data_IF_697417554990
#
_entry.id   IF_697417554990
#
_cell.length_a   1.000
_cell.length_b   1.000
_cell.length_c   1.000
_cell.angle_alpha   90.00
_cell.angle_beta   90.00
_cell.angle_gamma   90.00
#
_symmetry.space_group_name_H-M   'P 1'
#
loop_
_entity.id
_entity.type
_entity.pdbx_description
1 polymer ?
#
# COMPACT_ATOMS: atom_id res chain seq x y z
N UNK A 1 -0.13 14.48 -3.41
CA UNK A 1 -0.63 13.43 -4.47
C UNK A 1 -0.43 11.74 -3.84
N UNK A 2 -0.62 11.01 -5.03
CA UNK A 2 -1.13 9.48 -4.99
C UNK A 2 0.31 8.69 -5.37
N UNK A 3 0.64 7.76 -4.68
CA UNK A 3 1.37 6.77 -5.73
C UNK A 3 0.74 5.81 -5.77
N UNK A 4 0.77 4.60 -6.73
CA UNK A 4 0.05 3.16 -5.79
C UNK A 4 1.38 2.15 -5.99
N UNK A 5 1.30 1.30 -5.21
CA UNK A 5 1.93 0.23 -4.91
C UNK A 5 1.07 -1.14 -4.77
N UNK A 6 1.52 -2.34 -6.15
CA UNK A 6 1.06 -3.09 -6.52
C UNK A 6 2.06 -4.00 -6.68
N UNK A 7 1.41 -5.50 -7.08
CA UNK A 7 1.81 -6.54 -7.45
C UNK A 7 1.88 -6.69 -8.76
N UNK A 8 1.12 -5.81 -9.61
CA UNK A 8 1.16 -5.35 -10.43
C UNK A 8 1.76 -4.20 -11.50
N UNK A 9 2.46 -4.25 -12.52
CA UNK A 9 3.36 -2.95 -13.21
C UNK A 9 2.29 -1.86 -13.27
N UNK A 10 1.42 -1.80 -13.28
CA UNK A 10 0.18 -1.01 -13.63
C UNK A 10 -0.86 -1.37 -13.82
N UNK A 11 -2.28 -0.47 -13.87
CA UNK A 11 -3.37 -0.82 -14.26
C UNK A 11 -3.46 -1.99 -15.17
N UNK A 12 -4.20 -3.29 -14.55
CA UNK A 12 -4.55 -3.90 -15.35
C UNK A 12 -5.52 -3.48 -16.38
N UNK A 13 -6.60 -2.93 -16.40
CA UNK A 13 -7.23 -2.67 -17.39
C UNK A 13 -8.68 -3.66 -17.62
N UNK A 14 -9.64 -3.83 -18.17
CA UNK A 14 -10.56 -4.62 -18.42
C UNK A 14 -10.30 -6.27 -19.10
N UNK A 15 -9.40 -5.87 -20.10
CA UNK A 15 -9.53 -7.27 -20.52
C UNK A 15 -8.44 -8.52 -19.10
N UNK A 16 -8.19 -7.85 -18.42
CA UNK A 16 -7.15 -8.49 -17.86
C UNK A 16 -7.16 -8.72 -16.14
N UNK A 17 -8.27 -8.03 -15.57
CA UNK A 17 -9.09 -8.43 -14.59
C UNK A 17 -9.50 -9.76 -14.19
N UNK A 18 -9.00 -10.80 -14.97
CA UNK A 18 -8.80 -12.18 -14.36
C UNK A 18 -7.91 -12.86 -13.59
N UNK A 19 -6.36 -11.49 -13.58
CA UNK A 19 -5.15 -12.03 -12.77
C UNK A 19 -5.43 -11.46 -11.46
N UNK A 20 -6.43 -11.06 -10.99
CA UNK A 20 -6.89 -10.82 -9.52
C UNK A 20 -7.38 -12.18 -8.91
N UNK A 21 -7.84 -12.71 -9.40
CA UNK A 21 -8.33 -14.21 -9.39
C UNK A 21 -7.07 -15.03 -9.31
N UNK A 22 -6.38 -14.73 -9.90
CA UNK A 22 -5.12 -15.40 -9.79
C UNK A 22 -3.78 -15.39 -9.06
N UNK A 23 -4.22 -14.31 -8.40
CA UNK A 23 -3.24 -14.32 -6.92
C UNK A 23 -3.45 -15.32 -6.17
N UNK A 24 -2.20 -15.54 -5.51
CA UNK A 24 -1.46 -16.31 -4.26
C UNK A 24 -1.62 -15.61 -3.22
N UNK A 25 -1.46 -16.71 -2.32
CA UNK A 25 -1.10 -16.16 -0.98
C UNK A 25 0.43 -15.66 -0.88
N UNK A 26 1.46 -16.13 -1.84
CA UNK A 26 2.93 -15.54 -1.86
C UNK A 26 2.80 -14.52 -2.31
N UNK A 27 1.86 -13.71 -3.33
CA UNK A 27 1.91 -12.07 -3.89
C UNK A 27 1.56 -12.00 -2.92
N UNK A 28 0.43 -12.11 -2.16
CA UNK A 28 -0.21 -11.12 -1.20
C UNK A 28 1.05 -11.08 -0.23
N UNK A 29 1.45 -11.49 0.41
CA UNK A 29 2.96 -11.59 1.64
C UNK A 29 3.22 -10.76 1.38
N UNK A 30 3.78 -10.21 -0.03
CA UNK A 30 4.62 -9.09 -0.32
C UNK A 30 4.19 -7.48 0.07
N UNK A 31 2.86 -7.02 0.53
CA UNK A 31 2.35 -6.31 1.28
C UNK A 31 3.27 -6.31 2.67
N UNK A 32 2.42 -7.86 3.54
CA UNK A 32 3.16 -7.80 4.77
C UNK A 32 4.26 -7.42 4.90
N UNK A 33 5.37 -8.04 3.94
CA UNK A 33 6.65 -7.62 3.71
C UNK A 33 7.00 -6.27 3.68
N UNK A 34 6.39 -5.41 2.97
CA UNK A 34 6.67 -3.88 3.15
C UNK A 34 6.50 -3.64 4.17
N UNK A 35 5.49 -3.86 5.28
CA UNK A 35 4.99 -3.36 6.37
C UNK A 35 6.29 -3.16 7.04
N UNK A 36 6.59 -4.78 7.52
CA UNK A 36 7.71 -5.26 8.01
C UNK A 36 8.93 -4.30 7.49
N UNK A 37 9.70 -4.33 6.20
CA UNK A 37 10.45 -2.98 6.13
C UNK A 37 10.72 -1.97 6.35
N UNK A 38 9.46 -1.08 6.01
CA UNK A 38 8.93 0.12 6.41
C UNK A 38 9.35 0.36 8.09
N UNK A 39 8.91 -0.67 8.62
CA UNK A 39 8.70 -0.75 10.25
C UNK A 39 10.53 -0.79 10.63
N UNK A 40 11.25 -1.48 10.22
CA UNK A 40 12.44 -1.74 10.53
C UNK A 40 13.40 -0.65 9.74
N UNK A 41 12.91 0.54 9.67
CA UNK A 41 13.55 2.06 9.28
C UNK A 41 12.80 3.21 9.66
N UNK A 42 11.64 3.05 9.75
CA UNK A 42 11.21 4.31 10.44
C UNK A 42 10.20 4.29 11.24
N UNK A 43 9.75 4.94 12.22
CA UNK A 43 8.81 5.49 12.88
C UNK A 43 7.26 4.84 12.29
N UNK A 44 6.37 4.28 12.54
CA UNK A 44 4.87 4.40 12.00
C UNK A 44 4.01 4.74 12.77
N UNK A 45 2.70 4.80 12.37
CA UNK A 45 1.81 5.15 13.54
C UNK A 45 0.66 4.47 13.06
N UNK A 46 -0.12 3.84 13.36
CA UNK A 46 -1.72 3.52 13.14
C UNK A 46 -2.43 4.32 13.09
N UNK A 47 -3.51 5.08 12.13
CA UNK A 47 -4.47 5.74 11.95
C UNK A 47 -5.45 5.28 12.43
N UNK A 48 -6.43 5.39 13.26
CA UNK A 48 -8.05 5.33 13.54
C UNK A 48 -9.13 6.69 13.36
N UNK A 49 -9.53 6.92 12.16
CA UNK A 49 -9.98 7.66 11.35
C UNK A 49 -11.57 8.47 12.21
N UNK A 50 -11.67 7.29 12.79
CA UNK A 50 -12.78 7.60 13.81
C UNK A 50 -13.32 8.06 14.85
N UNK A 51 -11.75 7.80 15.79
CA UNK A 51 -11.35 8.69 16.85
C UNK A 51 -10.26 9.17 16.61
N UNK A 52 -9.95 9.84 15.54
CA UNK A 52 -9.00 10.71 14.88
C UNK A 52 -7.64 10.56 15.81
N UNK A 53 -7.31 9.55 15.99
CA UNK A 53 -6.07 9.32 16.77
C UNK A 53 -4.97 8.85 15.95
N UNK A 54 -3.71 8.69 15.94
CA UNK A 54 -2.65 8.03 15.56
C UNK A 54 -1.88 7.08 16.79
N UNK A 55 -1.87 5.95 16.54
CA UNK A 55 -0.76 5.60 17.84
C UNK A 55 0.85 4.96 17.05
N UNK A 56 1.41 4.79 18.11
CA UNK A 56 2.59 4.75 17.25
C UNK A 56 2.79 2.74 16.99
N UNK A 57 3.30 2.29 16.66
CA UNK A 57 3.23 0.83 16.06
C UNK A 57 4.69 0.27 16.72
N UNK A 58 5.15 -0.21 17.66
CA UNK A 58 6.75 -0.48 18.30
C UNK A 58 6.53 -1.98 17.78
N UNK A 59 5.94 -2.90 17.53
CA UNK A 59 5.37 -4.09 16.81
C UNK A 59 4.52 -4.48 15.83
N UNK A 60 4.87 -4.80 14.90
CA UNK A 60 4.19 -4.79 13.81
C UNK A 60 3.43 -6.27 13.42
N UNK A 61 3.97 -7.50 14.12
CA UNK A 61 3.02 -8.03 14.24
C UNK A 61 1.19 -8.52 14.16
N UNK A 62 0.85 -7.78 14.97
CA UNK A 62 -0.42 -7.17 15.16
C UNK A 62 -1.52 -6.83 13.91
N UNK A 63 -0.70 -6.02 13.49
CA UNK A 63 -1.22 -5.30 12.32
C UNK A 63 -0.88 -6.44 10.53
N UNK A 64 -0.03 -6.89 11.00
CA UNK A 64 0.07 -7.89 10.09
C UNK A 64 -1.05 -8.81 9.75
N UNK A 65 -1.78 -8.94 8.63
CA UNK A 65 -2.80 -10.35 8.61
C UNK A 65 -2.29 -11.75 7.96
N UNK A 66 -3.34 -12.36 8.05
CA UNK A 66 -2.93 -13.53 7.34
C UNK A 66 -3.99 -13.26 5.65
N UNK A 67 -3.53 -13.86 4.79
CA UNK A 67 -4.02 -14.00 3.45
C UNK A 67 -5.64 -14.23 4.11
N UNK A 68 -6.11 -15.12 4.27
CA UNK A 68 -7.37 -15.63 4.23
C UNK A 68 -7.91 -14.39 5.25
N UNK A 69 -7.67 -13.41 6.40
CA UNK A 69 -7.86 -12.31 6.56
C UNK A 69 -7.94 -11.30 5.86
N UNK A 70 -7.14 -11.07 4.86
CA UNK A 70 -7.55 -9.80 3.85
C UNK A 70 -8.82 -10.62 2.66
N UNK A 71 -8.90 -11.57 2.36
CA UNK A 71 -9.85 -11.58 1.65
C UNK A 71 -11.22 -11.86 2.24
N UNK A 72 -11.22 -11.49 3.66
CA UNK A 72 -12.78 -11.12 3.97
C UNK A 72 -12.72 -10.11 4.74
N UNK A 73 -11.91 -9.27 4.45
CA UNK A 73 -11.59 -7.92 4.83
C UNK A 73 -12.49 -7.19 3.89
N UNK A 74 -13.29 -5.89 4.44
CA UNK A 74 -13.67 -4.73 3.98
C UNK A 74 -13.11 -3.41 4.24
N UNK A 75 -13.49 -2.57 3.33
CA UNK A 75 -12.93 -1.26 3.06
C UNK A 75 -12.25 -0.46 4.77
N UNK A 76 -13.62 -0.62 5.65
CA UNK A 76 -13.38 0.14 6.86
C UNK A 76 -12.58 -0.45 7.33
N UNK A 77 -11.78 -1.84 7.58
CA UNK A 77 -11.17 -1.83 8.12
C UNK A 77 -9.46 -1.99 7.20
N UNK A 78 -9.20 -0.81 6.49
CA UNK A 78 -8.33 -1.05 5.65
C UNK A 78 -7.45 -0.36 6.86
N UNK A 79 -5.80 -1.02 6.98
CA UNK A 79 -4.94 -0.12 7.05
C UNK A 79 -4.33 1.00 6.69
N UNK A 80 -4.55 2.28 7.87
CA UNK A 80 -3.91 3.14 7.43
C UNK A 80 -2.65 3.45 8.27
N UNK A 81 -1.24 3.74 8.05
CA UNK A 81 0.01 3.88 8.19
C UNK A 81 0.48 5.28 8.42
N UNK A 82 0.43 5.95 9.01
CA UNK A 82 1.36 7.22 8.84
C UNK A 82 2.97 6.95 9.10
N UNK A 83 4.06 7.65 8.12
CA UNK A 83 5.36 7.61 8.28
C UNK A 83 5.80 9.13 8.64
N UNK A 84 5.87 9.62 9.86
CA UNK A 84 6.02 10.93 10.24
C UNK A 84 7.72 11.60 9.96
N UNK A 85 8.42 10.24 9.87
CA UNK A 85 9.53 11.32 9.14
C UNK A 85 9.76 11.52 7.78
N UNK A 86 8.73 11.08 6.59
CA UNK A 86 8.73 11.31 5.34
C UNK A 86 6.93 11.86 5.36
N UNK A 87 6.47 12.39 6.23
CA UNK A 87 5.27 13.28 5.94
C UNK A 87 4.49 13.01 5.17
N UNK A 88 4.33 11.56 5.00
CA UNK A 88 3.50 10.53 4.32
C UNK A 88 2.69 9.49 4.74
N UNK A 89 1.70 8.90 4.23
CA UNK A 89 0.91 7.95 5.04
C UNK A 89 0.71 6.94 3.87
N UNK A 90 0.70 5.61 4.35
CA UNK A 90 0.25 4.30 3.57
C UNK A 90 -1.02 4.14 3.62
N UNK A 91 -1.51 3.43 2.59
CA UNK A 91 -3.25 3.31 2.95
C UNK A 91 -3.33 1.83 2.36
N UNK A 92 -3.97 0.76 2.26
CA UNK A 92 -4.66 -0.05 1.76
C UNK A 92 -5.51 0.29 0.81
N UNK A 93 -5.61 0.08 -0.53
CA UNK A 93 -7.11 0.03 -1.20
C UNK A 93 -7.38 -1.44 -1.43
N UNK A 94 -8.33 -1.51 -2.61
CA UNK A 94 -8.59 -2.66 -3.49
C UNK A 94 -7.95 -3.45 -4.49
N UNK A 95 -7.99 -4.65 -4.96
CA UNK A 95 -7.61 -4.87 -6.09
C UNK A 95 -5.55 -5.23 -5.88
N UNK A 96 -5.64 -5.67 -4.58
CA UNK A 96 -4.15 -5.94 -4.40
C UNK A 96 -3.00 -4.13 -4.29
N UNK A 97 -3.48 -3.46 -3.85
CA UNK A 97 -3.10 -2.22 -4.14
C UNK A 97 -2.93 -1.39 -2.53
N UNK A 98 -1.67 -0.67 -2.32
CA UNK A 98 -1.49 0.08 -1.44
C UNK A 98 -1.74 1.62 -1.87
N UNK A 99 -1.87 2.76 -1.49
CA UNK A 99 -1.76 4.02 -1.34
C UNK A 99 -0.47 4.82 -1.10
N UNK A 100 0.43 5.32 -1.56
CA UNK A 100 1.33 6.17 -0.56
C UNK A 100 0.93 8.03 -0.93
N UNK A 101 0.23 8.42 0.19
CA UNK A 101 0.10 9.44 0.43
C UNK A 101 0.88 10.62 0.70
N UNK A 102 1.16 11.45 -0.25
CA UNK A 102 2.60 12.11 0.05
C UNK A 102 2.52 14.06 -0.18
N UNK A 103 3.21 14.56 0.31
CA UNK A 103 3.14 15.91 -0.32
C UNK A 103 4.01 16.51 -1.78
N UNK A 104 5.17 15.37 -1.48
CA UNK A 104 6.52 15.58 -2.40
C UNK A 104 6.86 14.77 -2.78
N UNK A 105 7.68 13.91 -3.49
CA UNK A 105 8.10 12.93 -4.23
C UNK A 105 9.30 12.16 -3.55
N UNK A 106 10.07 12.83 -2.38
CA UNK A 106 10.76 12.43 -1.91
C UNK A 106 10.37 11.11 -0.74
N UNK A 107 9.24 11.56 -0.32
CA UNK A 107 8.58 10.23 0.55
C UNK A 107 8.67 8.97 -0.16
N UNK A 108 8.04 9.20 -1.59
CA UNK A 108 8.18 7.93 -2.84
C UNK A 108 9.66 7.60 -2.70
N UNK A 109 10.69 8.86 -3.43
CA UNK A 109 12.37 7.87 -3.39
C UNK A 109 12.17 7.58 -2.48
N UNK A 110 11.99 7.52 -0.72
CA UNK A 110 12.67 6.79 0.07
C UNK A 110 11.99 5.64 0.30
N UNK A 111 11.25 5.76 -0.25
CA UNK A 111 9.94 4.36 0.14
C UNK A 111 10.76 3.13 -0.90
N UNK A 112 11.09 3.69 -2.39
CA UNK A 112 11.03 3.27 -3.53
C UNK A 112 11.69 2.10 -3.70
N UNK A 113 13.02 1.92 -2.58
CA UNK A 113 13.96 1.02 -2.57
C UNK A 113 13.21 -0.38 -1.48
N UNK A 114 12.09 -0.32 -1.34
CA UNK A 114 11.54 -0.92 -0.02
C UNK A 114 10.66 -1.63 -0.81
N UNK A 115 9.70 -1.09 -1.70
CA UNK A 115 8.76 -1.49 -2.70
C UNK A 115 9.56 -2.98 -3.36
N UNK A 116 10.68 -2.19 -3.90
CA UNK A 116 11.46 -3.49 -4.84
C UNK A 116 12.21 -4.54 -3.82
N UNK A 117 12.53 -4.28 -2.77
CA UNK A 117 12.75 -5.02 -1.97
C UNK A 117 11.46 -6.23 -1.40
N UNK A 118 10.32 -5.53 -1.39
CA UNK A 118 9.01 -6.15 -0.70
C UNK A 118 8.46 -7.34 -2.30
N UNK A 119 9.24 -7.11 -3.72
CA UNK A 119 8.91 -7.59 -4.58
C UNK A 119 7.61 -6.94 -5.55
N UNK A 120 7.25 -5.63 -4.80
CA UNK A 120 6.38 -4.31 -5.60
C UNK A 120 6.56 -3.56 -6.59
N UNK A 121 5.53 -3.11 -7.23
CA UNK A 121 5.95 -2.21 -8.40
C UNK A 121 5.38 -0.72 -8.29
N UNK A 122 5.45 0.13 -7.97
CA UNK A 122 4.67 1.15 -8.22
C UNK A 122 4.66 2.36 -9.11
N UNK A 123 4.08 2.95 -9.18
CA UNK A 123 3.50 3.69 -10.72
C UNK A 123 2.91 4.46 -10.35
N UNK A 124 2.38 6.24 -10.84
CA UNK A 124 1.40 7.04 -10.22
C UNK A 124 0.22 7.17 -11.46
N UNK A 125 -0.91 7.74 -10.97
CA UNK A 125 -1.90 8.01 -11.97
C UNK A 125 -1.42 8.92 -13.65
N UNK A 126 -1.46 8.03 -14.39
CA UNK A 126 -1.09 8.96 -15.73
C UNK A 126 -3.04 8.99 -15.71
N UNK A 127 -3.25 10.37 -15.32
CA UNK A 127 -4.89 11.25 -15.79
C UNK A 127 -3.88 11.45 -17.02
N UNK A 128 -4.54 11.04 -18.14
CA UNK A 128 -3.39 11.52 -19.53
C UNK A 128 -5.11 12.77 -19.67
N UNK A 129 -4.94 14.02 -19.53
CA UNK A 129 -5.74 14.66 -20.13
C UNK A 129 -5.60 14.51 -21.91
N UNK A 130 -6.79 13.64 -22.19
CA UNK A 130 -7.19 13.48 -23.58
C UNK A 130 -6.65 12.18 -24.30
N UNK A 131 -7.84 11.21 -24.10
CA UNK A 131 -8.40 11.13 -25.56
C UNK A 131 -10.06 10.86 -25.21
N UNK A 132 -10.95 11.26 -25.59
CA UNK A 132 -12.14 11.15 -25.98
C UNK A 132 -12.09 11.74 -27.50
N UNK A 133 -11.85 10.75 -28.87
CA UNK A 133 -12.08 11.24 -30.31
C UNK A 133 -12.62 10.04 -30.34
#
# INVERSE_FOLDING_TARGET
MKEFVSIFEGWLGVDNLHKLDEVNECDWEKFNRLIVLISEKYSIQLADCERKTCTPVSNVKPILQTFAQALEKDSSLFTKLVIPELDCVLTEDWDYTFIVWHKNNGAVEALKPLFVAAGLYNFHDQSSPGSFA
#
